data_IF_449200791573
#
_entry.id   IF_449200791573
#
_cell.length_a   1.000
_cell.length_b   1.000
_cell.length_c   1.000
_cell.angle_alpha   90.00
_cell.angle_beta   90.00
_cell.angle_gamma   90.00
#
_symmetry.space_group_name_H-M   'P 1'
#
loop_
_entity.id
_entity.type
_entity.pdbx_description
1 polymer ?
#
# COMPACT_ATOMS: atom_id res chain seq x y z
N UNK A 1 -14.68 -9.89 -3.78
CA UNK A 1 -13.28 -8.39 -3.80
C UNK A 1 -12.54 -8.91 -2.94
N UNK A 2 -11.28 -8.90 -4.35
CA UNK A 2 -9.66 -8.55 -3.08
C UNK A 2 -9.93 -8.07 -2.34
N UNK A 3 -9.43 -8.46 -1.36
CA UNK A 3 -9.47 -8.35 0.40
C UNK A 3 -9.03 -6.92 0.53
N UNK A 4 -10.13 -5.51 0.39
CA UNK A 4 -9.58 -4.75 0.73
C UNK A 4 -9.05 -4.29 2.28
N UNK A 5 -9.81 -5.13 3.43
CA UNK A 5 -9.05 -5.58 4.49
C UNK A 5 -7.79 -5.48 4.92
N UNK A 6 -7.19 -7.17 3.77
CA UNK A 6 -6.21 -7.21 3.51
C UNK A 6 -4.82 -6.24 3.25
N UNK A 7 -5.36 -5.24 1.94
CA UNK A 7 -4.62 -4.37 1.70
C UNK A 7 -4.37 -3.15 2.38
N UNK A 8 -5.49 -3.00 3.21
CA UNK A 8 -5.61 -2.08 4.69
C UNK A 8 -4.42 -2.09 5.42
N UNK A 9 -4.72 -3.78 5.76
CA UNK A 9 -3.23 -4.00 6.93
C UNK A 9 -2.04 -4.05 6.49
N UNK A 10 -1.71 -4.41 5.00
CA UNK A 10 -0.98 -4.69 4.46
C UNK A 10 -0.07 -3.50 4.49
N UNK A 11 -1.07 -2.03 4.19
CA UNK A 11 -0.81 -0.91 3.97
C UNK A 11 -0.16 -0.60 5.62
N UNK A 12 -1.31 -0.62 6.96
CA UNK A 12 -0.83 -0.20 8.08
C UNK A 12 0.55 -0.86 8.22
N UNK A 13 0.98 -2.27 8.35
CA UNK A 13 2.36 -3.10 8.61
C UNK A 13 3.37 -2.01 7.93
N UNK A 14 3.61 -1.82 6.54
CA UNK A 14 4.10 -0.94 5.94
C UNK A 14 4.34 0.54 6.65
N UNK A 15 3.16 0.97 7.51
CA UNK A 15 3.54 2.37 7.96
C UNK A 15 3.99 1.91 8.83
N UNK A 16 3.64 1.46 9.92
CA UNK A 16 4.33 0.75 11.47
C UNK A 16 5.86 0.44 11.08
N UNK A 17 6.03 -0.15 10.22
CA UNK A 17 8.27 -0.45 10.00
C UNK A 17 8.67 0.90 9.34
N UNK A 18 8.06 1.85 9.60
CA UNK A 18 8.67 2.95 8.84
C UNK A 18 8.88 3.90 7.60
N UNK A 19 7.54 2.42 7.06
CA UNK A 19 7.20 3.42 5.43
C UNK A 19 6.42 4.48 5.34
N UNK A 20 6.68 5.29 4.20
CA UNK A 20 6.23 7.08 4.00
C UNK A 20 5.40 6.58 2.81
N UNK A 21 3.60 6.30 3.45
CA UNK A 21 3.11 6.72 1.77
C UNK A 21 3.10 8.02 1.11
N UNK A 22 3.55 7.15 -0.16
CA UNK A 22 3.09 8.41 -1.68
C UNK A 22 2.58 8.55 -2.55
N UNK A 23 1.58 7.41 -2.82
CA UNK A 23 0.26 7.67 -3.62
C UNK A 23 -0.94 6.56 -2.66
N UNK A 24 -2.19 6.92 -2.44
CA UNK A 24 -3.18 6.47 -2.85
C UNK A 24 -3.76 6.27 -3.81
N UNK A 25 -3.95 4.90 -4.13
CA UNK A 25 -4.62 4.54 -5.21
C UNK A 25 -5.58 3.20 -4.97
N UNK A 26 -6.58 3.84 -3.43
CA UNK A 26 -7.04 2.09 -3.03
C UNK A 26 -8.64 2.40 -4.04
N UNK A 27 -8.69 3.45 -4.42
CA UNK A 27 -10.35 3.75 -5.51
C UNK A 27 -9.93 3.16 -6.66
N UNK A 28 -8.37 3.07 -6.89
CA UNK A 28 -8.60 2.45 -8.79
C UNK A 28 -9.74 1.46 -8.71
N UNK A 29 -10.41 1.48 -9.71
CA UNK A 29 -11.37 0.31 -9.63
C UNK A 29 -10.95 -0.94 -10.70
N UNK A 30 -9.85 -0.77 -11.22
CA UNK A 30 -9.19 -1.79 -12.20
C UNK A 30 -8.26 -2.23 -11.04
N UNK A 31 -7.05 -1.70 -10.14
CA UNK A 31 -5.84 -2.00 -9.73
C UNK A 31 -5.75 -1.52 -8.57
N UNK A 32 -6.91 -1.48 -7.40
CA UNK A 32 -6.57 -1.41 -6.46
C UNK A 32 -5.13 -1.09 -5.11
N UNK A 33 -4.82 -0.12 -5.14
CA UNK A 33 -3.20 -0.33 -4.34
C UNK A 33 -3.04 0.85 -3.74
N UNK A 34 -1.67 1.09 -2.70
CA UNK A 34 -0.83 1.74 -2.39
C UNK A 34 0.82 1.85 -2.44
N UNK A 35 1.11 2.83 -2.92
CA UNK A 35 2.41 3.22 -2.82
C UNK A 35 3.15 3.67 -1.87
N UNK A 36 4.47 3.24 -1.43
CA UNK A 36 4.97 3.72 -0.15
C UNK A 36 6.31 3.35 -0.90
N UNK A 37 6.76 4.32 0.48
CA UNK A 37 8.38 4.54 0.07
C UNK A 37 8.95 3.66 1.49
N UNK A 38 10.20 3.06 1.94
CA UNK A 38 10.77 1.83 2.63
C UNK A 38 11.80 3.53 3.01
N UNK A 39 11.96 2.94 4.95
CA UNK A 39 12.93 4.36 5.18
C UNK A 39 13.98 4.52 4.73
N UNK A 40 14.56 3.97 3.11
CA UNK A 40 16.05 4.48 2.69
C UNK A 40 15.16 5.83 1.59
N UNK A 41 13.66 5.40 0.97
CA UNK A 41 13.17 6.30 0.26
C UNK A 41 13.06 5.47 -1.16
N UNK A 42 13.40 4.10 -1.09
CA UNK A 42 12.96 3.33 -2.32
C UNK A 42 11.49 2.96 -2.68
N UNK A 43 10.58 3.55 -3.52
CA UNK A 43 9.73 3.47 -3.67
C UNK A 43 8.58 1.83 -3.91
N UNK A 44 7.49 1.25 -3.32
CA UNK A 44 7.00 -0.02 -3.59
C UNK A 44 5.68 0.25 -3.72
N UNK A 45 4.92 -0.53 -4.42
CA UNK A 45 3.26 -1.11 -4.95
C UNK A 45 2.93 -1.92 -3.83
N UNK A 46 1.77 -1.94 -3.34
CA UNK A 46 1.36 -2.87 -2.67
C UNK A 46 -0.18 -3.05 -3.55
N UNK A 47 -0.08 -4.36 -3.50
CA UNK A 47 -1.95 -5.25 -3.84
C UNK A 47 -2.22 -6.51 -3.23
N UNK A 48 -3.39 -6.87 -3.89
CA UNK A 48 -3.97 -7.77 -3.44
C UNK A 48 -4.41 -8.97 -4.31
N UNK A 49 -4.18 -9.67 -4.62
CA UNK A 49 -4.75 -10.46 -5.87
C UNK A 49 -6.01 -11.53 -5.42
#
# INVERSE_FOLDING_TARGET
MPDAAALTAARDRALELGATQLHDRFDDPEEPLYVLADPDGHPFCIFVA
#
